data_IF_712915604561
#
_entry.id   IF_712915604561
#
_cell.length_a   1.000
_cell.length_b   1.000
_cell.length_c   1.000
_cell.angle_alpha   90.00
_cell.angle_beta   90.00
_cell.angle_gamma   90.00
#
_symmetry.space_group_name_H-M   'P 1'
#
loop_
_entity.id
_entity.type
_entity.pdbx_description
1 polymer ?
#
# COMPACT_ATOMS: atom_id res chain seq x y z
N UNK A 1 13.89 -17.08 21.26
CA UNK A 1 13.01 -15.90 21.06
C UNK A 1 13.03 -15.36 20.11
N UNK A 2 11.99 -14.67 19.79
CA UNK A 2 11.85 -13.71 18.54
C UNK A 2 11.35 -12.40 19.04
N UNK A 3 11.79 -11.70 18.38
CA UNK A 3 11.17 -10.17 18.55
C UNK A 3 10.29 -9.89 17.26
N UNK A 4 9.24 -8.91 17.43
CA UNK A 4 8.07 -8.56 17.24
C UNK A 4 7.46 -7.26 16.86
N UNK A 5 7.02 -6.51 15.72
CA UNK A 5 6.87 -5.43 15.34
C UNK A 5 5.67 -5.31 15.13
N UNK A 6 4.71 -4.24 15.64
CA UNK A 6 3.75 -4.00 15.49
C UNK A 6 3.47 -1.99 14.80
N UNK A 7 2.21 -2.27 14.01
CA UNK A 7 2.20 -0.74 13.65
C UNK A 7 0.80 -0.32 13.73
N UNK A 8 0.21 0.20 14.35
CA UNK A 8 -0.76 0.42 15.36
C UNK A 8 -1.52 1.57 14.34
N UNK A 9 -2.53 1.38 13.79
CA UNK A 9 -3.31 1.95 13.02
C UNK A 9 -4.32 3.25 13.91
N UNK A 10 -4.21 4.45 13.29
CA UNK A 10 -4.90 5.30 14.18
C UNK A 10 -6.23 5.25 14.71
N UNK A 11 -7.02 3.99 14.43
CA UNK A 11 -8.27 3.11 15.33
C UNK A 11 -7.65 2.51 16.15
N UNK A 12 -6.75 2.47 16.44
CA UNK A 12 -5.62 1.42 18.05
C UNK A 12 -5.96 -0.19 17.44
N UNK A 13 -5.90 -0.11 15.85
CA UNK A 13 -6.05 -1.81 15.54
C UNK A 13 -4.51 -1.76 15.26
N UNK A 14 -4.16 -3.15 15.35
CA UNK A 14 -3.15 -4.21 14.31
C UNK A 14 -3.59 -3.88 12.64
N UNK A 15 -2.64 -3.21 12.04
CA UNK A 15 -2.35 -2.92 10.70
C UNK A 15 -1.49 -3.76 10.59
N UNK A 16 -0.75 -4.14 10.96
CA UNK A 16 0.67 -5.24 10.25
C UNK A 16 1.73 -5.76 11.76
N UNK A 17 2.28 -6.96 11.89
CA UNK A 17 3.11 -7.36 12.75
C UNK A 17 3.94 -7.92 11.64
N UNK A 18 5.04 -7.70 12.21
CA UNK A 18 6.11 -8.76 11.76
C UNK A 18 7.21 -9.39 12.44
N UNK A 19 7.15 -10.73 12.69
CA UNK A 19 7.78 -11.74 13.59
C UNK A 19 9.56 -11.63 13.11
N UNK A 20 10.32 -11.57 14.15
CA UNK A 20 12.14 -11.90 13.26
C UNK A 20 12.22 -12.63 14.14
N UNK A 21 13.35 -13.96 13.87
CA UNK A 21 13.95 -14.45 14.64
C UNK A 21 14.98 -13.84 15.37
N UNK A 22 15.75 -13.93 16.77
CA UNK A 22 16.68 -13.44 17.48
C UNK A 22 18.00 -12.87 16.53
N UNK A 23 18.41 -13.92 15.48
CA UNK A 23 19.52 -13.78 14.58
C UNK A 23 19.33 -12.71 13.36
N UNK A 24 18.47 -12.24 13.14
CA UNK A 24 17.78 -11.56 12.17
C UNK A 24 17.34 -10.47 12.73
N UNK A 25 18.15 -8.91 12.07
CA UNK A 25 18.05 -7.76 12.23
C UNK A 25 17.25 -7.24 11.73
N UNK A 26 16.22 -6.08 12.14
CA UNK A 26 15.12 -5.73 11.32
C UNK A 26 15.27 -4.53 10.50
N UNK A 27 14.58 -4.59 9.68
CA UNK A 27 14.74 -3.57 8.38
C UNK A 27 13.90 -2.25 8.74
N UNK A 28 14.07 -1.55 8.96
CA UNK A 28 13.44 0.30 9.58
C UNK A 28 12.73 0.62 7.93
N UNK A 29 13.72 0.05 6.99
CA UNK A 29 13.23 0.86 5.57
C UNK A 29 11.97 0.02 4.94
N UNK A 30 11.81 -0.61 5.81
CA UNK A 30 10.92 -1.95 5.34
C UNK A 30 9.81 -1.70 5.58
N UNK A 31 9.83 -1.26 7.41
CA UNK A 31 9.10 -0.56 7.96
C UNK A 31 8.37 0.94 7.84
N UNK A 32 9.19 1.91 7.28
CA UNK A 32 8.63 2.90 7.00
C UNK A 32 7.91 2.67 5.40
N UNK A 33 8.48 1.74 4.71
CA UNK A 33 7.50 1.97 3.10
C UNK A 33 6.60 0.83 3.54
N UNK A 34 6.19 0.35 4.16
CA UNK A 34 4.83 -0.66 4.93
C UNK A 34 3.76 0.78 5.68
N UNK A 35 4.43 1.66 6.59
CA UNK A 35 3.82 2.78 6.53
C UNK A 35 3.37 3.25 5.80
N UNK A 36 4.22 4.33 4.96
CA UNK A 36 3.89 4.98 3.71
C UNK A 36 2.84 4.05 2.76
N UNK A 37 2.90 2.77 2.38
CA UNK A 37 1.56 2.06 2.01
C UNK A 37 0.20 2.38 2.95
N UNK A 38 0.41 1.99 3.54
CA UNK A 38 -0.57 1.57 4.82
C UNK A 38 -1.44 3.54 4.35
N UNK A 39 -0.79 4.40 5.40
CA UNK A 39 -1.44 5.37 4.67
C UNK A 39 -1.75 5.82 3.76
N UNK A 40 -1.29 5.60 2.19
CA UNK A 40 -1.78 5.75 1.37
C UNK A 40 -3.09 5.04 1.32
N UNK A 41 -3.16 3.89 1.29
CA UNK A 41 -4.49 2.68 1.04
C UNK A 41 -5.30 3.51 1.65
N UNK A 42 -5.26 3.88 3.04
CA UNK A 42 -6.30 4.43 3.63
C UNK A 42 -6.97 5.70 3.27
N UNK A 43 -6.15 6.69 2.79
CA UNK A 43 -7.15 7.75 2.36
C UNK A 43 -7.26 7.62 1.07
N UNK A 44 -6.93 6.79 -0.16
CA UNK A 44 -7.02 6.26 -1.36
C UNK A 44 -7.51 4.65 -1.82
N UNK A 45 -8.60 4.50 -2.79
CA UNK A 45 -8.87 3.17 -3.11
C UNK A 45 -7.80 2.26 -4.12
N UNK A 46 -6.38 1.94 -3.59
CA UNK A 46 -5.58 1.78 -4.35
C UNK A 46 -4.80 0.97 -3.24
N UNK A 47 -4.11 -0.07 -4.16
CA UNK A 47 -3.01 -0.82 -3.55
C UNK A 47 -1.50 -1.03 -3.94
N UNK A 48 -0.36 -0.85 -3.08
CA UNK A 48 0.52 -1.31 -3.87
C UNK A 48 1.15 -2.20 -3.77
N UNK A 49 1.92 -2.22 -5.02
CA UNK A 49 2.22 -3.32 -5.41
C UNK A 49 3.94 -4.17 -5.05
N UNK A 50 4.18 -5.14 -5.02
CA UNK A 50 5.61 -5.44 -4.35
C UNK A 50 6.65 -4.83 -4.51
N UNK A 51 7.39 -4.64 -3.38
CA UNK A 51 8.60 -3.30 -3.64
C UNK A 51 8.16 -1.87 -3.88
N UNK A 52 7.38 -1.71 -4.09
CA UNK A 52 6.59 -0.44 -3.97
C UNK A 52 7.48 0.73 -3.23
N UNK A 53 7.73 1.77 -3.68
CA UNK A 53 8.26 3.10 -3.11
C UNK A 53 7.42 4.09 -3.22
N UNK A 54 7.45 4.89 -2.12
CA UNK A 54 6.16 6.07 -2.31
C UNK A 54 6.95 6.96 -3.62
N UNK A 55 5.81 7.31 -3.88
CA UNK A 55 5.99 8.07 -5.25
C UNK A 55 5.96 7.42 -6.80
N UNK A 56 6.37 5.76 -6.54
CA UNK A 56 5.53 4.82 -7.50
C UNK A 56 4.14 4.65 -7.80
N UNK A 57 4.29 4.30 -9.06
CA UNK A 57 3.04 3.59 -9.40
C UNK A 57 2.26 3.04 -8.34
N UNK A 58 0.67 3.05 -8.29
CA UNK A 58 -0.05 2.19 -7.60
C UNK A 58 -1.54 1.44 -8.01
N UNK A 59 -1.72 0.54 -7.88
CA UNK A 59 -3.00 -0.51 -8.60
C UNK A 59 -3.92 -0.11 -8.01
N UNK A 60 -5.29 0.56 -8.97
CA UNK A 60 -6.33 0.86 -8.29
C UNK A 60 -6.82 -0.75 -8.27
N UNK A 61 -7.44 -0.66 -6.89
CA UNK A 61 -8.27 -2.38 -6.33
C UNK A 61 -9.22 -2.24 -7.05
N UNK A 62 -9.51 -3.98 -7.24
CA UNK A 62 -10.35 -4.48 -8.15
C UNK A 62 -11.48 -4.70 -7.72
N UNK A 63 -12.27 -4.09 -6.44
CA UNK A 63 -13.67 -4.08 -5.60
C UNK A 63 -13.91 -2.31 -6.60
N UNK A 64 -13.12 -1.54 -7.19
CA UNK A 64 -13.63 -0.35 -7.98
C UNK A 64 -13.69 -0.93 -8.85
N UNK A 65 -14.87 -0.29 -9.23
CA UNK A 65 -15.38 -0.43 -10.95
C UNK A 65 -15.04 0.85 -11.68
N UNK A 66 -14.93 0.36 -13.45
CA UNK A 66 -13.98 1.50 -13.95
C UNK A 66 -14.93 2.60 -13.88
N UNK A 67 -16.57 2.62 -13.57
CA UNK A 67 -17.22 3.77 -13.46
C UNK A 67 -16.69 5.17 -12.02
N UNK A 68 -16.27 4.50 -11.25
CA UNK A 68 -16.19 4.82 -9.55
C UNK A 68 -14.56 5.26 -10.18
N UNK A 69 -14.13 4.25 -10.39
CA UNK A 69 -12.19 4.82 -10.97
C UNK A 69 -12.22 5.71 -12.05
N UNK A 70 -13.25 6.25 -12.61
CA UNK A 70 -13.21 7.37 -13.60
C UNK A 70 -13.47 8.86 -12.98
N UNK A 71 -14.39 8.66 -11.46
CA UNK A 71 -14.49 9.54 -10.66
C UNK A 71 -13.22 10.05 -9.70
N UNK A 72 -12.57 8.74 -9.42
CA UNK A 72 -11.43 8.77 -8.25
C UNK A 72 -10.48 9.10 -8.94
N UNK A 73 -9.92 9.29 -10.38
CA UNK A 73 -8.90 9.23 -11.25
C UNK A 73 -8.89 9.75 -12.45
N UNK A 74 -9.83 11.19 -12.98
CA UNK A 74 -9.93 11.98 -14.26
C UNK A 74 -9.05 11.72 -15.12
N UNK A 75 -7.60 11.60 -15.01
CA UNK A 75 -6.71 11.56 -15.23
C UNK A 75 -6.46 10.19 -16.24
N UNK A 76 -7.11 9.05 -15.64
CA UNK A 76 -7.10 8.20 -16.21
C UNK A 76 -5.83 6.98 -15.71
N UNK A 77 -6.03 5.87 -16.51
CA UNK A 77 -5.04 4.73 -16.02
C UNK A 77 -4.78 3.70 -17.21
N UNK A 78 -3.53 2.94 -16.78
CA UNK A 78 -2.55 2.43 -17.71
C UNK A 78 -3.56 0.92 -17.00
N UNK A 79 -4.24 0.37 -18.25
CA UNK A 79 -4.69 -1.26 -18.00
C UNK A 79 -4.16 -2.58 -18.15
N UNK A 80 -2.79 -2.94 -17.93
CA UNK A 80 -1.97 -4.17 -18.32
C UNK A 80 -2.86 -5.11 -18.19
N UNK A 81 -4.04 -5.26 -17.62
CA UNK A 81 -5.10 -5.82 -17.53
C UNK A 81 -6.56 -6.00 -17.09
N UNK A 82 -7.79 -6.18 -17.19
CA UNK A 82 -8.88 -5.99 -16.68
C UNK A 82 -8.82 -6.06 -15.30
N UNK A 83 -8.22 -6.75 -14.69
CA UNK A 83 -7.50 -6.65 -13.05
C UNK A 83 -6.46 -6.04 -12.60
N UNK A 84 -5.90 -5.36 -13.24
CA UNK A 84 -4.41 -4.72 -12.90
C UNK A 84 -4.25 -3.29 -13.92
N UNK A 85 -4.72 -2.55 -13.17
CA UNK A 85 -5.01 -0.79 -13.48
C UNK A 85 -3.80 -0.11 -12.57
N UNK A 86 -3.00 0.44 -13.48
CA UNK A 86 -1.87 1.07 -13.10
C UNK A 86 -2.55 2.58 -12.94
N UNK A 87 -1.97 3.56 -12.03
CA UNK A 87 -2.13 4.95 -11.77
C UNK A 87 -1.17 5.54 -11.13
N UNK A 88 -0.62 6.81 -11.59
CA UNK A 88 0.51 7.55 -10.90
C UNK A 88 0.05 7.53 -9.39
N UNK A 89 0.76 7.80 -8.44
CA UNK A 89 0.48 8.04 -7.01
C UNK A 89 -0.41 9.31 -6.69
N UNK A 90 -1.39 8.91 -6.10
CA UNK A 90 -2.31 10.28 -5.60
C UNK A 90 -1.76 10.82 -4.71
N UNK A 91 -1.00 10.86 -3.87
CA UNK A 91 -0.95 11.68 -3.07
C UNK A 91 0.62 12.94 -3.65
N UNK A 92 0.93 12.55 -4.55
CA UNK A 92 1.80 13.42 -5.20
C UNK A 92 0.94 14.58 -5.63
#
# INVERSE_FOLDING_TARGET
YKRQVFIIRPDKRIGLFLTYPMATGRNFMELLRAIDSMQLTAKHKVATPADWKKGEEVIIVPAVKDDEAKKLFPDGWNAVKPYLRKVPDPSK
#
